data_IF_521765233288
#
_entry.id   IF_521765233288
#
_cell.length_a   1.000
_cell.length_b   1.000
_cell.length_c   1.000
_cell.angle_alpha   90.00
_cell.angle_beta   90.00
_cell.angle_gamma   90.00
#
_symmetry.space_group_name_H-M   'P 1'
#
loop_
_entity.id
_entity.type
_entity.pdbx_description
1 polymer ?
#
# COMPACT_ATOMS: atom_id res chain seq x y z
N UNK A 1 -36.64 16.06 -43.73
CA UNK A 1 -38.14 15.03 -43.70
C UNK A 1 -37.73 13.59 -44.03
N UNK A 2 -37.58 12.76 -43.01
CA UNK A 2 -36.65 11.94 -42.61
C UNK A 2 -37.29 10.49 -42.90
N UNK A 3 -38.63 10.34 -42.38
CA UNK A 3 -39.58 9.52 -42.54
C UNK A 3 -41.52 9.90 -42.46
N UNK A 4 -42.22 8.88 -43.02
CA UNK A 4 -43.54 9.24 -42.80
C UNK A 4 -44.13 8.27 -42.15
N UNK A 5 -44.86 8.91 -40.65
CA UNK A 5 -45.34 7.27 -39.73
C UNK A 5 -47.04 8.37 -40.26
N UNK A 6 -48.03 6.74 -40.81
CA UNK A 6 -49.42 6.57 -41.03
C UNK A 6 -50.08 5.61 -39.99
N UNK A 7 -50.67 6.32 -38.80
CA UNK A 7 -51.17 5.52 -37.85
C UNK A 7 -52.78 6.38 -37.61
N UNK A 8 -53.85 5.60 -37.37
CA UNK A 8 -55.24 6.38 -36.76
C UNK A 8 -55.60 6.70 -38.10
N UNK A 9 -55.42 6.80 -39.41
CA UNK A 9 -55.63 7.32 -40.32
C UNK A 9 -55.21 8.62 -40.81
N UNK A 10 -53.95 9.36 -39.90
CA UNK A 10 -53.08 10.53 -39.78
C UNK A 10 -51.84 10.13 -40.33
N UNK A 11 -51.48 11.42 -40.87
CA UNK A 11 -49.96 11.21 -41.67
C UNK A 11 -49.30 12.26 -41.26
N UNK A 12 -48.05 11.53 -40.26
CA UNK A 12 -47.79 12.77 -39.34
C UNK A 12 -45.83 12.33 -40.15
N UNK A 13 -45.23 13.50 -40.46
CA UNK A 13 -44.05 14.02 -40.75
C UNK A 13 -42.93 14.07 -39.59
N UNK A 14 -42.13 13.05 -39.95
CA UNK A 14 -40.98 12.96 -38.71
C UNK A 14 -40.30 13.48 -39.17
N UNK A 15 -39.18 14.61 -38.94
CA UNK A 15 -38.13 15.12 -38.97
C UNK A 15 -37.05 14.77 -37.68
N UNK A 16 -36.24 14.56 -37.76
CA UNK A 16 -34.96 14.17 -36.82
C UNK A 16 -34.52 15.74 -36.78
N UNK A 17 -35.26 16.55 -35.79
CA UNK A 17 -35.45 17.65 -35.52
C UNK A 17 -34.13 18.01 -34.67
N UNK A 18 -33.67 17.29 -33.56
CA UNK A 18 -32.82 17.14 -32.41
C UNK A 18 -31.37 16.29 -33.03
N UNK A 19 -30.25 17.51 -33.80
CA UNK A 19 -28.68 17.09 -33.29
C UNK A 19 -28.82 17.48 -31.42
N UNK A 20 -29.05 16.57 -30.58
CA UNK A 20 -28.23 16.59 -29.97
C UNK A 20 -26.61 17.11 -29.54
N UNK A 21 -26.36 18.14 -29.52
CA UNK A 21 -25.09 18.75 -29.37
C UNK A 21 -24.90 18.98 -27.97
N UNK A 22 -23.44 17.86 -27.29
CA UNK A 22 -23.78 17.52 -25.89
C UNK A 22 -22.50 18.37 -25.77
N UNK A 23 -22.49 19.85 -25.04
CA UNK A 23 -21.56 20.39 -24.61
C UNK A 23 -20.66 19.94 -23.33
N UNK A 24 -18.85 19.91 -23.14
CA UNK A 24 -17.96 19.34 -22.68
C UNK A 24 -18.31 20.53 -21.45
N UNK A 25 -18.25 20.25 -20.45
CA UNK A 25 -19.02 21.14 -19.13
C UNK A 25 -17.65 21.02 -17.90
N UNK A 26 -17.40 19.83 -17.97
CA UNK A 26 -15.84 19.60 -17.16
C UNK A 26 -15.17 18.53 -17.72
N UNK A 27 -13.66 18.76 -17.41
CA UNK A 27 -12.99 18.01 -18.08
C UNK A 27 -11.63 18.27 -16.90
N UNK A 28 -10.84 16.93 -16.77
CA UNK A 28 -9.74 17.09 -15.63
C UNK A 28 -8.54 15.72 -16.25
N UNK A 29 -7.24 15.92 -15.71
CA UNK A 29 -6.79 14.92 -16.00
C UNK A 29 -6.38 13.86 -14.78
N UNK A 30 -6.45 12.90 -15.55
CA UNK A 30 -6.05 11.45 -14.44
C UNK A 30 -4.30 11.05 -14.82
N UNK A 31 -4.15 10.96 -13.68
CA UNK A 31 -2.46 10.72 -13.50
C UNK A 31 -1.80 9.31 -12.62
N UNK A 32 -1.28 9.03 -12.64
CA UNK A 32 -0.73 7.86 -12.12
C UNK A 32 -0.04 8.57 -10.62
N UNK A 33 -0.39 8.28 -9.82
CA UNK A 33 0.23 8.26 -8.09
C UNK A 33 1.50 7.96 -7.55
N UNK A 34 2.20 7.58 -8.63
CA UNK A 34 3.60 7.16 -8.17
C UNK A 34 4.98 8.75 -8.03
N UNK A 35 4.96 8.45 -7.36
CA UNK A 35 6.10 10.26 -7.16
C UNK A 35 7.09 10.05 -7.57
N UNK A 36 7.24 9.23 -8.16
CA UNK A 36 9.01 9.52 -8.84
C UNK A 36 8.59 10.08 -9.87
N UNK A 37 7.43 9.58 -10.99
CA UNK A 37 7.32 9.91 -12.21
C UNK A 37 5.59 9.69 -12.25
N UNK A 38 5.00 10.57 -12.32
CA UNK A 38 3.62 10.95 -12.39
C UNK A 38 3.48 11.09 -13.85
N UNK A 39 2.52 10.23 -14.36
CA UNK A 39 2.21 10.07 -15.87
C UNK A 39 0.87 9.81 -16.07
N UNK A 40 0.38 10.44 -17.07
CA UNK A 40 -0.69 10.30 -17.28
C UNK A 40 -1.53 8.61 -17.35
N UNK A 41 -2.78 8.08 -16.57
CA UNK A 41 -2.84 6.94 -16.83
C UNK A 41 -3.28 6.76 -18.33
N UNK A 42 -2.74 5.48 -18.64
CA UNK A 42 -3.11 5.03 -20.38
C UNK A 42 -4.32 4.45 -20.47
N UNK A 43 -5.35 4.93 -21.55
CA UNK A 43 -6.52 4.54 -21.62
C UNK A 43 -6.24 3.42 -22.23
N UNK A 44 -7.72 2.58 -22.15
CA UNK A 44 -8.84 2.91 -21.75
C UNK A 44 -8.86 3.05 -20.26
N UNK A 45 -9.82 3.41 -19.49
CA UNK A 45 -10.20 3.87 -18.33
C UNK A 45 -11.89 4.00 -18.39
N UNK A 46 -12.29 3.58 -17.22
CA UNK A 46 -13.76 3.56 -16.82
C UNK A 46 -14.50 5.03 -16.12
N UNK A 47 -15.14 5.89 -16.70
CA UNK A 47 -15.25 7.01 -15.98
C UNK A 47 -17.18 6.85 -15.98
N UNK A 48 -17.63 7.03 -14.69
CA UNK A 48 -18.99 7.34 -14.41
C UNK A 48 -19.30 8.68 -13.39
N UNK A 49 -20.82 9.24 -13.17
CA UNK A 49 -20.90 10.60 -12.92
C UNK A 49 -22.59 10.08 -12.65
N UNK A 50 -22.52 10.62 -10.84
CA UNK A 50 -23.64 10.46 -10.19
C UNK A 50 -24.99 10.70 -10.98
N UNK A 51 -24.81 11.88 -11.66
CA UNK A 51 -25.87 12.89 -12.63
C UNK A 51 -26.17 12.39 -13.71
N UNK A 52 -27.52 11.28 -13.77
CA UNK A 52 -28.12 10.56 -15.02
C UNK A 52 -28.08 11.76 -16.37
N UNK A 53 -28.16 12.94 -16.28
CA UNK A 53 -28.26 13.89 -17.23
C UNK A 53 -27.19 13.77 -17.91
N UNK A 54 -25.61 13.88 -17.42
CA UNK A 54 -24.63 14.34 -17.78
C UNK A 54 -24.19 12.60 -18.16
N UNK A 55 -23.11 12.15 -19.46
CA UNK A 55 -21.94 11.29 -19.39
C UNK A 55 -20.46 12.27 -19.29
N UNK A 56 -19.68 10.43 -18.85
CA UNK A 56 -18.84 10.58 -18.73
C UNK A 56 -18.07 9.58 -19.72
N UNK A 57 -16.66 10.31 -19.51
CA UNK A 57 -15.87 9.99 -21.10
C UNK A 57 -14.66 10.19 -20.16
N UNK A 58 -13.40 8.70 -20.19
CA UNK A 58 -12.07 8.59 -20.39
C UNK A 58 -11.79 9.37 -21.58
N UNK A 59 -10.40 9.34 -21.71
CA UNK A 59 -10.06 9.70 -22.90
C UNK A 59 -8.51 9.62 -22.62
N UNK A 60 -7.06 9.71 -23.43
CA UNK A 60 -5.73 9.91 -23.10
C UNK A 60 -5.10 10.71 -22.15
N UNK A 61 -6.09 11.84 -22.88
CA UNK A 61 -5.33 13.42 -21.98
C UNK A 61 -6.52 13.62 -20.76
N UNK A 62 -7.25 12.64 -20.16
CA UNK A 62 -7.94 12.91 -18.68
C UNK A 62 -9.71 12.03 -18.90
N UNK A 63 -10.27 12.70 -17.86
CA UNK A 63 -11.55 12.85 -18.25
C UNK A 63 -12.83 13.56 -18.73
N UNK A 64 -13.79 13.58 -19.44
CA UNK A 64 -15.08 14.69 -19.65
C UNK A 64 -15.78 14.36 -19.13
N UNK A 65 -17.15 15.53 -18.49
CA UNK A 65 -18.26 15.44 -18.45
C UNK A 65 -18.73 16.35 -18.98
N UNK A 66 -19.91 15.69 -20.30
CA UNK A 66 -20.83 16.33 -21.05
C UNK A 66 -22.53 16.05 -21.14
N UNK A 67 -23.00 17.52 -21.81
CA UNK A 67 -24.52 17.80 -20.92
C UNK A 67 -25.00 18.90 -21.92
N UNK A 68 -26.15 18.85 -21.35
CA UNK A 68 -26.40 20.40 -21.59
C UNK A 68 -27.02 21.35 -19.94
N UNK A 69 -26.29 22.43 -20.63
CA UNK A 69 -25.89 23.01 -18.90
C UNK A 69 -27.24 23.61 -18.26
N UNK A 70 -28.06 23.73 -19.24
CA UNK A 70 -29.35 24.90 -18.79
C UNK A 70 -30.15 23.28 -18.43
N UNK A 71 -29.61 21.81 -18.71
CA UNK A 71 -30.72 20.69 -17.79
C UNK A 71 -30.03 19.94 -16.42
N UNK A 72 -28.51 19.78 -16.99
CA UNK A 72 -27.76 18.99 -16.30
C UNK A 72 -27.63 20.24 -14.71
N UNK A 73 -27.20 21.62 -14.93
CA UNK A 73 -26.73 22.00 -14.19
C UNK A 73 -27.70 23.40 -14.26
N UNK A 74 -29.46 23.24 -14.03
CA UNK A 74 -30.10 24.24 -14.09
C UNK A 74 -30.29 25.75 -13.30
N UNK A 75 -29.38 25.72 -12.50
CA UNK A 75 -29.24 26.97 -11.87
C UNK A 75 -27.90 27.35 -11.86
N UNK A 76 -27.50 28.05 -12.90
CA UNK A 76 -25.92 28.46 -12.77
C UNK A 76 -25.62 29.87 -11.64
N UNK A 77 -26.56 29.88 -10.83
CA UNK A 77 -26.63 30.84 -9.97
C UNK A 77 -25.48 30.24 -8.53
N UNK A 78 -25.80 29.18 -8.17
CA UNK A 78 -25.35 28.08 -7.25
C UNK A 78 -24.10 27.15 -7.71
N UNK A 79 -23.28 27.15 -7.27
CA UNK A 79 -22.29 26.09 -6.93
C UNK A 79 -22.62 24.58 -7.22
N UNK A 80 -22.68 23.37 -8.12
CA UNK A 80 -22.94 22.02 -8.33
C UNK A 80 -21.84 21.20 -7.68
N UNK A 81 -22.14 20.11 -7.05
CA UNK A 81 -21.22 19.09 -6.93
C UNK A 81 -21.27 17.83 -7.46
N UNK A 82 -20.52 17.50 -8.31
CA UNK A 82 -20.42 16.04 -9.54
C UNK A 82 -20.13 15.34 -8.69
N UNK A 83 -20.47 13.95 -8.33
CA UNK A 83 -19.64 12.97 -7.69
C UNK A 83 -19.39 12.08 -9.27
N UNK A 84 -17.65 11.38 -9.10
CA UNK A 84 -16.74 10.92 -10.37
C UNK A 84 -16.19 9.79 -9.91
N UNK A 85 -16.63 8.82 -10.34
CA UNK A 85 -16.37 7.66 -10.54
C UNK A 85 -14.65 7.54 -11.68
N UNK A 86 -13.88 6.81 -11.07
CA UNK A 86 -13.32 6.42 -12.01
C UNK A 86 -12.26 5.27 -11.67
N UNK A 87 -11.87 4.06 -13.00
CA UNK A 87 -11.88 2.55 -12.66
C UNK A 87 -11.05 2.46 -13.71
N UNK A 88 -9.73 1.74 -13.72
CA UNK A 88 -8.44 1.42 -14.39
C UNK A 88 -7.78 0.09 -14.09
N UNK A 89 -7.92 -0.85 -14.99
CA UNK A 89 -7.13 -1.49 -14.19
C UNK A 89 -5.58 -1.77 -14.17
N UNK A 90 -5.48 -2.72 -13.12
CA UNK A 90 -4.44 -1.97 -12.05
C UNK A 90 -4.10 -0.68 -11.47
N UNK A 91 -5.39 -0.29 -11.40
CA UNK A 91 -5.58 0.78 -10.18
C UNK A 91 -6.21 0.57 -9.06
N UNK A 92 -6.60 1.18 -8.09
CA UNK A 92 -7.56 1.49 -7.35
C UNK A 92 -8.77 2.39 -8.04
N UNK A 93 -9.72 1.84 -7.70
CA UNK A 93 -11.05 2.84 -8.15
C UNK A 93 -10.95 4.06 -7.43
N UNK A 94 -11.31 5.25 -7.64
CA UNK A 94 -11.14 6.34 -7.31
C UNK A 94 -12.48 6.92 -7.59
N UNK A 95 -12.89 7.58 -6.71
CA UNK A 95 -14.09 8.23 -6.45
C UNK A 95 -13.86 9.80 -5.74
N UNK A 96 -14.29 10.96 -7.04
CA UNK A 96 -13.82 12.10 -6.44
C UNK A 96 -14.97 13.24 -6.64
N UNK A 97 -15.15 14.21 -5.78
CA UNK A 97 -16.18 14.99 -5.65
C UNK A 97 -15.70 16.41 -6.82
N UNK A 98 -16.61 17.01 -7.77
CA UNK A 98 -16.37 17.81 -9.08
C UNK A 98 -16.77 19.05 -8.55
N UNK A 99 -16.27 20.13 -8.40
CA UNK A 99 -17.11 21.44 -7.91
C UNK A 99 -17.15 22.11 -9.50
N UNK A 100 -18.44 22.22 -10.00
CA UNK A 100 -18.76 23.50 -11.04
C UNK A 100 -19.07 24.72 -10.49
N UNK A 101 -18.34 25.37 -10.20
CA UNK A 101 -18.68 26.98 -9.28
C UNK A 101 -20.19 27.44 -10.14
N UNK A 102 -20.43 28.39 -9.28
CA UNK A 102 -21.61 29.60 -9.55
C UNK A 102 -21.06 29.80 -11.11
N UNK A 103 -22.41 30.78 -11.38
CA UNK A 103 -21.54 31.26 -13.02
C UNK A 103 -20.17 31.11 -13.91
N UNK A 104 -20.35 29.39 -14.11
CA UNK A 104 -19.42 28.82 -15.01
C UNK A 104 -19.19 29.48 -15.69
N UNK A 105 -17.35 29.68 -16.29
CA UNK A 105 -17.04 29.49 -17.62
C UNK A 105 -16.95 28.15 -18.26
N UNK A 106 -17.82 27.78 -19.04
CA UNK A 106 -17.28 26.41 -19.79
C UNK A 106 -16.52 25.95 -21.05
N UNK A 107 -15.62 25.11 -20.80
CA UNK A 107 -15.26 23.67 -20.24
C UNK A 107 -14.96 24.32 -18.91
N UNK A 108 -15.44 24.08 -17.24
CA UNK A 108 -14.46 23.91 -16.32
C UNK A 108 -12.90 22.94 -16.16
N UNK A 109 -12.33 23.43 -16.04
CA UNK A 109 -11.10 22.52 -15.87
C UNK A 109 -11.05 22.23 -14.02
N UNK A 110 -11.05 21.08 -13.91
CA UNK A 110 -11.06 19.90 -12.84
C UNK A 110 -9.62 20.04 -12.29
N UNK A 111 -9.61 19.90 -10.94
CA UNK A 111 -7.62 19.34 -10.88
C UNK A 111 -7.53 18.13 -10.85
N UNK A 112 -6.65 17.89 -11.70
CA UNK A 112 -6.11 16.34 -11.71
C UNK A 112 -6.48 14.90 -10.89
N UNK A 113 -6.93 14.17 -10.96
CA UNK A 113 -7.48 13.21 -9.91
C UNK A 113 -5.97 11.59 -10.38
N UNK A 114 -5.15 11.82 -9.27
CA UNK A 114 -4.30 11.00 -8.95
C UNK A 114 -4.76 9.38 -8.88
N UNK A 115 -4.47 8.32 -9.01
CA UNK A 115 -5.33 7.07 -9.05
C UNK A 115 -3.89 6.09 -8.59
N UNK A 116 -4.33 5.08 -7.76
CA UNK A 116 -3.50 4.42 -7.01
C UNK A 116 -3.36 3.20 -7.34
N UNK A 117 -1.90 2.46 -8.27
CA UNK A 117 -1.71 1.81 -8.84
C UNK A 117 -1.97 0.54 -7.54
N UNK A 118 -2.73 -0.99 -7.95
CA UNK A 118 -2.81 -2.26 -7.25
C UNK A 118 -1.14 -3.01 -6.75
N UNK A 119 -1.05 -2.66 -5.56
CA UNK A 119 0.62 -3.21 -5.15
C UNK A 119 0.56 -4.73 -5.72
N UNK A 120 1.56 -4.82 -6.62
CA UNK A 120 2.38 -5.89 -6.93
C UNK A 120 3.96 -6.19 -5.89
N UNK A 121 4.46 -7.38 -6.13
CA UNK A 121 5.35 -8.00 -5.82
C UNK A 121 6.54 -8.25 -6.47
N UNK A 122 7.77 -8.04 -6.12
CA UNK A 122 9.55 -8.45 -6.73
C UNK A 122 9.63 -9.78 -5.83
N UNK A 123 9.98 -10.28 -6.38
CA UNK A 123 10.67 -11.61 -5.58
C UNK A 123 12.09 -12.27 -6.64
N UNK A 124 12.98 -13.03 -6.08
CA UNK A 124 13.95 -13.58 -6.64
C UNK A 124 14.81 -14.41 -5.65
N UNK A 125 16.56 -14.49 -5.62
CA UNK A 125 17.21 -15.24 -5.41
C UNK A 125 18.28 -14.23 -5.36
N UNK A 126 18.85 -14.44 -4.18
CA UNK A 126 20.19 -13.82 -3.98
C UNK A 126 21.26 -14.62 -3.84
N UNK A 127 22.43 -14.03 -4.73
CA UNK A 127 23.33 -15.42 -4.77
C UNK A 127 24.61 -14.61 -4.98
N UNK A 128 25.69 -16.07 -4.52
CA UNK A 128 26.88 -15.45 -5.04
C UNK A 128 27.48 -15.42 -6.55
N UNK A 129 28.10 -14.17 -6.90
CA UNK A 129 28.58 -13.91 -8.43
C UNK A 129 29.27 -15.30 -9.01
N UNK A 130 30.24 -15.71 -7.81
CA UNK A 130 30.89 -16.67 -8.48
C UNK A 130 30.46 -18.10 -8.46
N UNK A 131 30.00 -18.37 -7.72
CA UNK A 131 29.70 -19.85 -7.21
C UNK A 131 27.79 -20.19 -7.22
N UNK A 132 27.04 -18.91 -7.22
CA UNK A 132 25.68 -19.44 -7.76
C UNK A 132 25.16 -19.88 -6.19
N UNK A 133 25.95 -20.07 -5.14
CA UNK A 133 25.59 -20.52 -3.66
C UNK A 133 24.59 -19.27 -3.11
N UNK A 134 23.34 -19.83 -2.19
CA UNK A 134 22.71 -18.71 -1.81
C UNK A 134 23.49 -17.89 -0.58
N UNK A 135 23.02 -16.77 -1.00
CA UNK A 135 23.71 -15.34 0.42
C UNK A 135 22.29 -15.52 1.22
N UNK A 136 22.33 -15.89 2.42
CA UNK A 136 20.94 -15.85 3.46
C UNK A 136 21.63 -14.76 4.03
N UNK A 137 20.32 -14.33 4.87
CA UNK A 137 20.25 -12.79 5.68
C UNK A 137 20.22 -11.79 4.91
N UNK A 138 20.74 -11.77 3.76
CA UNK A 138 21.17 -10.44 2.83
C UNK A 138 20.05 -10.06 2.90
N UNK A 139 20.12 -8.38 2.92
CA UNK A 139 18.89 -7.48 3.37
C UNK A 139 18.87 -6.48 1.97
N UNK A 140 17.54 -6.69 1.69
CA UNK A 140 17.43 -5.71 0.45
C UNK A 140 15.89 -3.94 1.49
N UNK A 141 16.54 -3.06 1.16
CA UNK A 141 16.47 -1.84 1.71
C UNK A 141 16.46 -0.65 0.38
N UNK A 142 15.05 -0.14 0.66
CA UNK A 142 14.86 1.16 -0.59
C UNK A 142 15.51 2.34 0.03
N UNK A 143 16.40 2.62 -1.20
CA UNK A 143 17.15 3.88 -0.78
C UNK A 143 16.28 5.11 -1.62
N UNK A 144 15.90 4.97 -2.66
CA UNK A 144 14.80 6.03 -3.39
C UNK A 144 13.92 5.52 -4.48
N UNK A 145 13.59 6.36 -5.59
CA UNK A 145 14.39 7.34 -6.16
C UNK A 145 14.12 8.51 -4.66
N UNK A 146 15.20 9.47 -5.39
CA UNK A 146 15.19 11.07 -4.83
C UNK A 146 13.75 11.73 -4.59
N UNK A 147 13.12 11.67 -3.66
CA UNK A 147 11.86 12.32 -3.61
C UNK A 147 11.79 14.13 -3.48
N UNK A 148 11.35 15.25 -3.33
CA UNK A 148 11.48 16.42 -3.45
C UNK A 148 11.76 16.24 -1.21
N UNK A 149 12.27 17.03 -1.11
CA UNK A 149 12.36 17.65 0.56
C UNK A 149 10.65 17.84 0.77
N UNK A 150 11.21 17.69 1.75
CA UNK A 150 11.33 16.47 2.89
C UNK A 150 10.70 14.95 2.56
N UNK A 151 10.17 14.67 1.65
CA UNK A 151 9.59 13.59 1.70
C UNK A 151 10.56 12.25 1.38
N UNK A 152 10.12 11.12 2.22
CA UNK A 152 11.14 10.12 1.96
C UNK A 152 10.78 8.95 1.72
N UNK A 153 11.05 7.66 0.85
CA UNK A 153 10.51 6.52 0.87
C UNK A 153 11.27 5.46 1.63
N UNK A 154 10.14 4.65 2.75
CA UNK A 154 10.36 3.12 3.25
C UNK A 154 9.83 2.58 2.94
N UNK A 155 10.58 1.12 2.58
CA UNK A 155 10.18 -0.11 2.43
C UNK A 155 9.70 -0.82 4.06
N UNK A 156 8.56 -1.23 3.72
CA UNK A 156 8.21 -2.28 5.09
C UNK A 156 8.48 -3.00 4.70
N UNK A 157 9.18 -4.32 5.77
CA UNK A 157 9.04 -6.02 5.47
C UNK A 157 7.92 -6.20 5.41
N UNK A 158 6.78 -6.00 5.70
CA UNK A 158 5.07 -6.44 5.48
C UNK A 158 4.53 -4.99 5.08
N UNK A 159 3.62 -5.47 4.19
CA UNK A 159 2.69 -4.67 3.24
C UNK A 159 1.76 -4.29 4.67
N UNK A 160 1.01 -2.81 4.57
CA UNK A 160 -0.11 -2.33 5.43
C UNK A 160 -1.31 -3.25 5.74
N UNK A 161 -1.58 -3.81 7.04
CA UNK A 161 -2.67 -4.32 7.05
C UNK A 161 -3.80 -4.27 6.95
N UNK A 162 -3.86 -2.41 7.14
CA UNK A 162 -4.96 -1.42 6.94
C UNK A 162 -5.06 -0.21 6.01
N UNK A 163 -5.79 0.72 6.02
CA UNK A 163 -5.20 2.34 5.21
C UNK A 163 -4.55 2.86 6.85
N UNK A 164 -3.62 3.77 6.70
CA UNK A 164 -3.63 4.60 7.52
C UNK A 164 -4.59 5.29 7.40
N UNK A 165 -4.64 6.41 8.60
CA UNK A 165 -5.26 7.99 8.71
C UNK A 165 -4.22 9.44 8.58
N UNK A 166 -4.35 10.11 7.73
CA UNK A 166 -3.86 11.32 7.90
C UNK A 166 -3.16 11.67 9.52
N UNK A 167 -3.71 11.98 10.23
CA UNK A 167 -2.89 11.17 11.84
C UNK A 167 -2.42 10.46 12.06
N UNK A 168 -2.03 9.72 11.17
CA UNK A 168 -1.09 8.39 11.45
C UNK A 168 0.20 8.98 11.79
N UNK A 169 1.03 8.17 12.55
CA UNK A 169 3.10 8.12 12.93
C UNK A 169 3.71 7.10 12.53
N UNK A 170 4.82 7.79 12.39
CA UNK A 170 5.47 6.56 12.14
C UNK A 170 6.95 6.89 12.90
N UNK A 171 7.56 6.71 13.71
CA UNK A 171 8.42 6.67 14.75
C UNK A 171 9.31 5.19 14.76
N UNK A 172 10.65 5.08 14.71
CA UNK A 172 11.54 4.11 14.75
C UNK A 172 12.08 4.40 16.37
N UNK A 173 12.23 2.21 16.54
CA UNK A 173 12.69 2.40 18.04
C UNK A 173 13.78 1.20 17.79
N UNK A 174 15.15 1.76 18.36
CA UNK A 174 15.92 0.48 18.89
C UNK A 174 14.93 -1.13 19.24
N UNK A 175 15.71 -2.29 18.72
CA UNK A 175 14.95 -3.67 19.18
C UNK A 175 16.64 -4.38 20.35
N UNK A 176 16.09 -4.89 21.30
CA UNK A 176 16.94 -5.48 22.54
C UNK A 176 16.47 -6.47 22.41
N UNK A 177 17.21 -7.66 22.37
CA UNK A 177 16.72 -9.39 22.14
C UNK A 177 16.96 -9.41 23.69
N UNK A 178 15.38 -10.30 24.46
CA UNK A 178 15.36 -10.51 25.92
C UNK A 178 16.27 -11.98 25.99
N UNK A 179 17.34 -11.28 26.84
CA UNK A 179 18.49 -12.19 27.49
C UNK A 179 17.03 -13.28 27.80
N UNK A 180 17.04 -14.85 27.55
CA UNK A 180 16.13 -15.82 28.41
C UNK A 180 17.03 -17.35 28.07
N UNK A 181 16.89 -18.41 28.55
CA UNK A 181 17.88 -19.72 28.76
C UNK A 181 16.91 -20.23 27.37
N UNK A 182 15.82 -19.82 27.07
CA UNK A 182 15.61 -20.11 25.62
C UNK A 182 14.81 -19.11 25.04
N UNK A 183 16.46 -18.26 24.22
CA UNK A 183 16.23 -17.19 23.87
C UNK A 183 15.12 -17.11 22.16
N UNK A 184 15.05 -18.20 21.72
CA UNK A 184 13.74 -18.23 20.72
C UNK A 184 12.68 -19.67 20.82
N UNK A 185 11.83 -19.14 21.12
CA UNK A 185 10.42 -20.10 21.30
C UNK A 185 9.90 -21.14 20.22
N UNK A 186 8.60 -21.86 19.99
CA UNK A 186 8.60 -22.27 19.08
C UNK A 186 7.00 -22.64 19.08
N UNK A 187 6.42 -21.93 17.93
CA UNK A 187 4.72 -21.60 18.02
C UNK A 187 4.18 -23.23 17.87
N UNK A 188 3.37 -23.86 19.16
CA UNK A 188 3.12 -25.23 19.29
C UNK A 188 1.87 -25.56 18.22
N UNK A 189 1.17 -24.51 18.26
CA UNK A 189 0.04 -24.56 17.36
C UNK A 189 0.06 -23.46 16.06
N UNK A 190 -1.05 -23.76 15.17
CA UNK A 190 -0.86 -22.82 13.97
C UNK A 190 -2.27 -21.60 14.60
N UNK A 191 -1.69 -20.45 14.11
CA UNK A 191 -2.43 -19.63 14.48
C UNK A 191 -3.13 -18.49 13.55
N UNK A 192 -4.22 -18.41 12.76
CA UNK A 192 -4.40 -17.32 11.54
C UNK A 192 -4.06 -15.94 11.76
N UNK A 193 -3.71 -15.14 10.80
CA UNK A 193 -4.16 -13.91 10.65
C UNK A 193 -5.06 -13.49 11.31
N UNK A 194 -5.20 -12.60 12.01
CA UNK A 194 -6.29 -11.69 12.99
C UNK A 194 -6.24 -12.63 15.01
N UNK A 195 -5.66 -13.56 14.64
CA UNK A 195 -5.72 -14.64 16.16
C UNK A 195 -4.95 -13.28 17.10
N UNK A 196 -5.25 -13.43 18.41
CA UNK A 196 -4.68 -12.59 19.37
C UNK A 196 -4.32 -13.60 20.34
N UNK A 197 -4.47 -14.76 20.28
CA UNK A 197 -4.26 -15.73 21.26
C UNK A 197 -2.65 -16.74 20.46
N UNK A 198 -1.58 -16.98 21.04
CA UNK A 198 -0.76 -18.24 20.74
C UNK A 198 -0.46 -18.99 21.65
N UNK A 199 0.01 -20.11 21.57
CA UNK A 199 0.62 -21.42 22.17
C UNK A 199 1.96 -21.39 21.80
N UNK A 200 2.93 -21.27 22.80
CA UNK A 200 4.28 -21.22 22.31
C UNK A 200 4.69 -22.63 23.62
N UNK A 201 5.78 -23.24 23.16
CA UNK A 201 6.56 -24.18 23.90
C UNK A 201 7.14 -23.90 24.66
N UNK A 202 7.31 -22.89 25.39
CA UNK A 202 8.13 -21.92 26.10
C UNK A 202 7.46 -20.69 26.15
N UNK A 203 7.16 -20.23 28.03
CA UNK A 203 7.10 -19.05 28.31
C UNK A 203 8.01 -18.15 29.13
N UNK A 204 9.61 -18.75 29.10
CA UNK A 204 10.46 -17.96 30.39
C UNK A 204 10.71 -16.74 29.09
N UNK A 205 11.02 -15.57 30.15
CA UNK A 205 11.30 -14.15 29.83
C UNK A 205 10.30 -13.53 28.97
N UNK A 206 9.07 -14.12 28.26
CA UNK A 206 8.19 -13.37 28.00
C UNK A 206 7.40 -12.47 28.86
N UNK A 207 6.81 -11.39 28.73
CA UNK A 207 6.53 -10.56 29.37
C UNK A 207 5.26 -9.14 28.51
N UNK A 208 4.38 -8.79 29.27
CA UNK A 208 3.64 -7.72 28.85
C UNK A 208 4.52 -6.75 28.20
N UNK A 209 4.35 -5.78 27.13
CA UNK A 209 4.90 -5.00 26.46
C UNK A 209 5.99 -5.01 25.51
N UNK A 210 6.31 -6.66 25.50
CA UNK A 210 7.92 -6.74 24.46
C UNK A 210 7.29 -7.02 23.01
N UNK A 211 8.08 -7.17 22.70
CA UNK A 211 7.74 -7.40 20.93
C UNK A 211 7.84 -8.76 21.02
N UNK A 212 6.88 -9.80 20.17
CA UNK A 212 7.26 -11.11 19.65
C UNK A 212 7.65 -10.78 18.39
N UNK A 213 8.96 -11.34 17.21
CA UNK A 213 9.03 -11.34 15.76
C UNK A 213 8.97 -13.02 15.71
N UNK A 214 7.94 -12.75 14.75
CA UNK A 214 7.60 -14.18 15.13
C UNK A 214 7.81 -14.73 13.10
N UNK A 215 8.09 -16.06 12.90
CA UNK A 215 8.86 -16.92 11.69
C UNK A 215 10.38 -16.96 11.22
N UNK A 216 10.53 -17.15 10.48
CA UNK A 216 12.11 -16.56 9.53
C UNK A 216 12.18 -15.66 9.36
N UNK A 217 13.78 -15.13 8.88
CA UNK A 217 13.51 -13.34 8.85
C UNK A 217 12.93 -12.81 7.67
N UNK A 218 12.71 -13.68 6.35
CA UNK A 218 12.18 -13.33 5.42
C UNK A 218 10.74 -12.82 5.26
N UNK A 219 9.95 -13.98 6.61
CA UNK A 219 8.65 -13.52 6.99
C UNK A 219 8.15 -12.94 8.15
N UNK A 220 9.29 -12.36 8.94
CA UNK A 220 9.07 -11.94 9.89
C UNK A 220 7.80 -10.68 10.07
N UNK A 221 7.50 -10.75 11.45
CA UNK A 221 6.45 -9.84 11.54
C UNK A 221 6.60 -9.86 13.20
N UNK A 222 6.17 -8.48 13.53
CA UNK A 222 6.36 -8.45 15.42
C UNK A 222 4.57 -8.22 15.90
N UNK A 223 4.58 -9.01 16.85
CA UNK A 223 3.58 -8.13 17.43
C UNK A 223 4.00 -8.22 19.22
N UNK A 224 3.02 -6.61 20.06
CA UNK A 224 3.37 -6.99 20.98
C UNK A 224 2.44 -8.12 22.33
N UNK A 225 2.98 -8.11 22.80
CA UNK A 225 2.68 -8.93 24.23
C UNK A 225 1.70 -8.35 24.79
N UNK A 226 0.84 -8.75 25.18
CA UNK A 226 -0.22 -8.02 26.33
C UNK A 226 -0.18 -8.65 27.15
N UNK A 227 -0.60 -10.48 27.18
CA UNK A 227 -0.16 -11.05 28.45
C UNK A 227 0.35 -12.28 28.35
N UNK A 228 0.98 -13.02 29.09
CA UNK A 228 1.53 -13.94 29.44
C UNK A 228 0.81 -15.21 30.43
N UNK A 229 -0.19 -16.43 30.16
CA UNK A 229 -0.91 -17.44 30.87
C UNK A 229 0.16 -17.52 32.03
N UNK A 230 -0.12 -17.77 33.15
CA UNK A 230 0.73 -18.38 34.27
C UNK A 230 -0.01 -19.70 34.40
N UNK A 231 -0.53 -20.19 33.67
CA UNK A 231 -1.03 -21.82 33.81
C UNK A 231 -0.44 -22.75 32.10
N UNK A 232 0.46 -23.79 32.18
CA UNK A 232 0.83 -23.95 33.91
C UNK A 232 2.15 -23.32 34.41
N UNK A 233 2.05 -23.34 35.68
CA UNK A 233 2.64 -22.34 36.50
C UNK A 233 4.56 -22.24 36.13
N UNK A 234 4.72 -23.66 35.85
CA UNK A 234 6.01 -23.78 35.44
C UNK A 234 6.38 -23.07 33.85
N UNK A 235 6.87 -21.72 34.02
CA UNK A 235 6.86 -21.29 32.63
C UNK A 235 7.79 -21.78 31.53
N UNK A 236 8.52 -23.06 31.95
CA UNK A 236 9.47 -23.70 30.94
C UNK A 236 8.38 -24.28 29.91
N UNK A 237 6.85 -24.80 30.15
CA UNK A 237 5.99 -25.50 29.21
C UNK A 237 5.39 -24.59 28.52
N UNK A 238 4.86 -25.35 27.80
CA UNK A 238 3.61 -24.93 26.75
C UNK A 238 2.41 -24.08 27.38
N UNK A 239 2.61 -22.85 27.24
CA UNK A 239 1.62 -21.98 27.50
C UNK A 239 0.99 -20.97 26.72
N UNK A 240 -0.40 -20.46 27.02
CA UNK A 240 -1.12 -19.39 25.78
C UNK A 240 -0.36 -18.05 26.41
N UNK A 241 -0.45 -17.27 25.31
CA UNK A 241 -0.30 -15.71 25.83
C UNK A 241 -1.28 -15.11 24.68
N UNK A 242 -1.68 -13.69 24.64
CA UNK A 242 -2.61 -12.74 24.42
C UNK A 242 -1.57 -11.77 23.90
N UNK A 243 -2.09 -11.17 22.45
CA UNK A 243 -1.04 -9.82 21.78
C UNK A 243 -2.23 -8.51 22.03
N UNK A 244 -1.70 -7.51 21.71
CA UNK A 244 -2.48 -5.98 22.26
C UNK A 244 -2.77 -6.28 20.63
N UNK A 245 -2.58 -6.76 19.62
CA UNK A 245 -3.35 -6.32 18.41
C UNK A 245 -3.63 -7.40 17.65
N UNK A 246 -4.16 -8.03 16.69
CA UNK A 246 -4.42 -9.33 16.20
C UNK A 246 -3.01 -9.66 15.11
N UNK A 247 -2.78 -10.94 14.95
CA UNK A 247 -1.57 -10.78 14.11
C UNK A 247 -1.59 -10.48 12.72
N UNK A 248 -1.17 -9.85 12.13
CA UNK A 248 -0.72 -9.62 11.11
C UNK A 248 -0.55 -10.21 9.69
N UNK A 249 -0.14 -11.50 10.52
CA UNK A 249 0.24 -12.37 9.53
C UNK A 249 -0.01 -13.72 10.33
N UNK A 250 -0.33 -14.90 9.64
CA UNK A 250 -0.86 -16.12 9.96
C UNK A 250 0.90 -16.58 10.85
N UNK A 251 0.83 -17.37 12.14
CA UNK A 251 2.16 -17.99 12.80
C UNK A 251 1.75 -19.32 12.46
N UNK A 252 2.92 -20.60 12.02
CA UNK A 252 2.36 -21.78 11.68
C UNK A 252 2.92 -22.35 12.96
N UNK A 253 3.27 -23.96 13.16
CA UNK A 253 3.14 -24.76 14.07
C UNK A 253 4.81 -24.80 13.81
N UNK A 254 5.49 -24.36 14.50
CA UNK A 254 7.58 -24.98 14.05
C UNK A 254 8.06 -23.47 13.81
N UNK A 255 7.33 -22.55 13.71
CA UNK A 255 7.41 -20.89 13.56
C UNK A 255 8.45 -20.38 14.39
N UNK A 256 9.36 -19.84 14.42
CA UNK A 256 10.35 -19.82 15.86
C UNK A 256 9.86 -18.10 16.12
N UNK A 257 9.98 -17.71 17.58
CA UNK A 257 8.92 -16.36 18.29
C UNK A 257 10.17 -16.22 18.77
N UNK A 258 11.04 -15.21 18.82
CA UNK A 258 11.99 -14.14 19.77
C UNK A 258 11.49 -13.37 20.30
N UNK A 259 11.42 -12.86 21.37
CA UNK A 259 11.21 -11.78 21.99
C UNK A 259 12.34 -10.78 22.59
N UNK A 260 11.72 -9.87 21.94
CA UNK A 260 12.79 -8.22 21.96
C UNK A 260 12.27 -7.07 22.98
N UNK A 261 12.88 -6.30 23.15
CA UNK A 261 12.43 -4.78 24.38
C UNK A 261 12.52 -3.90 23.46
N UNK A 262 11.29 -3.33 23.33
CA UNK A 262 11.30 -1.53 22.68
C UNK A 262 12.47 -0.58 23.36
N UNK A 263 13.64 -0.25 22.84
CA UNK A 263 14.55 0.31 23.13
C UNK A 263 13.77 2.17 23.09
N UNK A 264 14.95 2.95 23.06
CA UNK A 264 14.88 4.39 22.84
C UNK A 264 14.51 4.57 21.48
N UNK A 265 13.95 5.78 20.82
CA UNK A 265 13.63 6.13 19.45
C UNK A 265 14.75 6.25 19.08
N UNK A 266 14.51 6.02 17.93
CA UNK A 266 15.84 5.88 16.86
C UNK A 266 15.49 7.25 15.66
N UNK A 267 15.77 8.33 15.47
CA UNK A 267 15.74 9.56 14.78
C UNK A 267 14.26 10.00 15.04
N UNK A 268 14.05 10.99 14.10
CA UNK A 268 12.23 11.77 14.21
C UNK A 268 11.82 10.87 14.28
N UNK A 269 9.87 11.52 14.59
CA UNK A 269 8.94 11.09 14.46
C UNK A 269 8.28 11.46 13.09
N UNK A 270 7.93 10.62 11.99
CA UNK A 270 7.61 11.36 10.77
C UNK A 270 5.86 11.04 10.18
N UNK A 271 5.58 11.57 9.99
CA UNK A 271 3.61 11.65 8.96
C UNK A 271 3.81 11.11 8.01
N UNK A 272 2.59 9.81 7.59
CA UNK A 272 2.40 9.71 6.12
C UNK A 272 2.14 10.79 4.90
N UNK A 273 2.91 10.96 3.85
CA UNK A 273 2.46 11.79 3.34
C UNK A 273 1.62 11.61 1.98
N UNK A 274 0.56 12.00 1.96
CA UNK A 274 -0.53 11.26 1.07
C UNK A 274 -1.34 9.99 1.84
N UNK A 275 -2.11 9.72 0.84
CA UNK A 275 -3.07 8.13 1.48
C UNK A 275 -2.30 7.20 0.99
N UNK A 276 -2.41 6.31 2.58
CA UNK A 276 -1.49 5.04 2.91
C UNK A 276 -2.18 3.63 2.77
N UNK A 277 -2.28 3.17 2.07
CA UNK A 277 -3.69 2.52 2.15
C UNK A 277 -3.00 1.10 2.23
N UNK A 278 -4.15 0.31 2.73
CA UNK A 278 -3.69 -1.64 2.81
C UNK A 278 -3.16 -2.14 1.60
N UNK A 279 -2.17 -3.19 2.34
CA UNK A 279 -1.83 -3.77 1.06
C UNK A 279 -0.24 -2.79 0.22
N UNK A 280 0.03 -2.03 0.93
CA UNK A 280 0.91 -1.22 0.53
C UNK A 280 2.31 -1.18 1.60
N UNK A 281 3.23 -1.68 0.82
CA UNK A 281 4.80 -1.87 1.89
C UNK A 281 5.51 -0.73 1.64
N UNK A 282 5.34 0.45 0.61
CA UNK A 282 6.09 1.28 0.34
C UNK A 282 5.46 3.21 1.10
N UNK A 283 5.74 2.98 2.15
CA UNK A 283 5.25 4.56 2.73
C UNK A 283 6.27 5.89 2.38
N UNK A 284 5.25 6.53 1.86
CA UNK A 284 6.26 8.17 1.70
C UNK A 284 5.94 8.84 3.09
N UNK A 285 7.42 9.28 3.85
CA UNK A 285 7.35 9.81 4.81
C UNK A 285 7.53 11.60 4.47
N UNK A 286 6.85 11.80 5.96
CA UNK A 286 8.12 13.55 5.69
C UNK A 286 9.17 13.75 6.57
N UNK A 287 9.47 12.43 6.74
CA UNK A 287 11.32 12.73 6.86
C UNK A 287 11.66 10.82 7.30
N UNK A 288 12.72 11.07 7.18
CA UNK A 288 13.61 9.65 7.39
C UNK A 288 13.75 9.27 8.93
N UNK A 289 13.09 7.90 8.95
CA UNK A 289 12.81 7.42 9.91
C UNK A 289 13.97 6.29 10.06
N UNK A 290 14.99 6.24 11.56
CA UNK A 290 15.54 5.34 11.48
C UNK A 290 15.45 4.08 12.90
N UNK A 291 15.93 3.14 12.73
CA UNK A 291 15.99 2.22 13.97
C UNK A 291 15.48 0.80 13.31
N UNK A 292 15.58 -0.30 14.21
CA UNK A 292 15.57 -1.83 14.12
C UNK A 292 14.03 -2.14 13.48
N UNK A 293 13.32 -1.60 14.29
CA UNK A 293 11.33 -1.68 13.88
C UNK A 293 10.81 -0.53 13.93
N UNK A 294 9.85 -0.11 12.96
CA UNK A 294 9.20 0.97 12.90
C UNK A 294 7.68 0.79 13.69
N UNK A 295 7.28 1.54 14.42
CA UNK A 295 6.15 1.86 14.89
C UNK A 295 5.28 2.43 14.18
N UNK A 296 4.13 2.10 13.76
CA UNK A 296 3.06 2.52 13.61
C UNK A 296 2.23 3.50 14.90
N UNK A 297 1.52 4.33 14.82
CA UNK A 297 0.54 4.95 16.10
C UNK A 297 -0.64 5.24 14.96
N UNK A 298 -1.50 4.97 15.04
CA UNK A 298 -3.07 5.47 14.34
C UNK A 298 -4.28 5.43 14.88
N UNK A 299 -4.39 5.75 15.70
CA UNK A 299 -5.59 5.83 17.14
C UNK A 299 -7.16 5.92 15.95
N UNK A 300 -8.05 5.24 16.64
CA UNK A 300 -7.98 4.42 18.12
C UNK A 300 -7.27 2.65 18.01
N UNK A 301 -7.32 2.70 16.59
CA UNK A 301 -6.44 1.42 16.47
C UNK A 301 -4.76 0.90 16.81
N UNK A 302 -4.39 -0.20 17.70
CA UNK A 302 -3.42 -0.59 18.19
C UNK A 302 -2.20 -0.64 17.40
N UNK A 303 -1.05 -0.55 17.89
CA UNK A 303 -0.11 0.05 16.96
C UNK A 303 0.58 -1.36 16.29
N UNK A 304 1.12 -0.81 14.89
CA UNK A 304 1.76 -1.68 14.45
C UNK A 304 2.98 -1.75 14.40
N UNK A 305 3.83 -2.63 14.09
CA UNK A 305 4.91 -2.39 13.94
C UNK A 305 5.90 -3.44 13.08
N UNK A 306 6.61 -2.44 12.00
CA UNK A 306 7.39 -3.53 10.63
C UNK A 306 9.13 -3.32 11.15
N UNK A 307 9.59 -4.65 10.92
CA UNK A 307 11.05 -4.27 10.53
C UNK A 307 11.09 -3.20 9.17
N UNK A 308 12.45 -2.33 8.94
CA UNK A 308 12.77 -2.04 7.51
C UNK A 308 13.21 -2.77 6.82
N UNK A 309 12.79 -2.64 5.36
CA UNK A 309 13.34 -3.39 4.29
C UNK A 309 13.07 -5.30 4.45
N UNK A 310 13.57 -5.94 3.76
CA UNK A 310 13.16 -7.15 3.43
C UNK A 310 14.71 -8.02 3.32
N UNK A 311 14.24 -9.57 4.03
CA UNK A 311 15.29 -9.97 4.80
C UNK A 311 15.30 -11.67 3.76
N UNK A 312 16.26 -12.03 3.31
CA UNK A 312 16.53 -13.04 2.60
C UNK A 312 16.48 -14.52 3.44
N UNK A 313 16.17 -15.53 2.97
CA UNK A 313 15.77 -16.53 3.83
C UNK A 313 17.05 -17.73 3.85
N UNK A 314 17.19 -18.86 4.23
CA UNK A 314 18.45 -19.40 4.18
C UNK A 314 18.81 -20.11 2.54
N UNK A 315 17.88 -20.16 1.93
CA UNK A 315 18.06 -20.60 0.26
C UNK A 315 18.57 -18.94 -0.68
N UNK A 316 18.91 -18.15 0.32
CA UNK A 316 19.21 -16.69 -0.64
C UNK A 316 17.59 -16.16 -1.51
N UNK A 317 16.12 -16.67 -0.88
CA UNK A 317 15.10 -16.46 -1.49
C UNK A 317 14.71 -15.19 -0.86
N UNK A 318 14.01 -14.18 -1.51
CA UNK A 318 13.17 -13.02 -1.11
C UNK A 318 12.05 -12.35 -1.69
N UNK A 319 10.95 -11.64 -0.83
CA UNK A 319 9.54 -11.79 -1.72
C UNK A 319 9.47 -10.10 -0.92
N UNK A 320 9.21 -9.10 -1.61
CA UNK A 320 9.20 -8.09 -1.39
C UNK A 320 7.51 -8.19 -2.07
N UNK A 321 6.65 -7.42 -1.30
CA UNK A 321 5.36 -7.69 -1.39
C UNK A 321 5.20 -5.65 -1.39
N UNK A 322 3.83 -5.52 -2.09
CA UNK A 322 2.74 -4.05 -1.80
C UNK A 322 3.50 -3.30 -2.51
N UNK A 323 4.41 -3.11 -3.73
CA UNK A 323 5.29 -2.34 -4.19
C UNK A 323 4.00 -1.52 -5.04
N UNK A 324 3.58 -0.57 -5.09
CA UNK A 324 2.24 0.60 -5.45
C UNK A 324 2.58 2.20 -5.63
N UNK A 325 3.73 2.92 -5.32
CA UNK A 325 4.23 4.57 -5.26
C UNK A 325 5.37 4.24 -6.02
N UNK A 326 6.20 3.70 -6.38
CA UNK A 326 7.14 3.81 -7.08
C UNK A 326 7.40 3.40 -8.51
N UNK A 327 7.66 3.68 -9.41
CA UNK A 327 7.31 3.43 -10.93
C UNK A 327 9.11 2.60 -11.36
N UNK A 328 10.14 3.16 -10.59
CA UNK A 328 11.28 2.76 -10.63
C UNK A 328 12.36 2.85 -9.10
N UNK A 329 11.60 1.95 -8.01
CA UNK A 329 12.26 1.64 -7.09
C UNK A 329 14.05 1.79 -7.48
N UNK A 330 14.97 2.49 -6.25
CA UNK A 330 16.34 2.19 -6.14
C UNK A 330 16.13 1.22 -4.86
N UNK A 331 16.35 -0.09 -5.31
CA UNK A 331 17.02 -1.11 -4.30
C UNK A 331 18.59 -1.17 -4.07
N UNK A 332 18.95 -1.49 -2.64
CA UNK A 332 20.05 -1.95 -2.08
C UNK A 332 20.02 -2.88 -1.21
N UNK A 333 21.12 -4.26 -2.12
CA UNK A 333 21.15 -4.98 -1.59
C UNK A 333 22.60 -5.09 -0.45
N UNK A 334 22.61 -5.83 0.75
CA UNK A 334 23.74 -5.80 2.11
C UNK A 334 23.71 -7.06 2.07
N UNK A 335 24.83 -7.49 2.85
CA UNK A 335 25.27 -8.64 3.21
C UNK A 335 26.74 -8.58 3.81
N UNK A 336 26.95 -9.21 5.24
CA UNK A 336 28.27 -9.45 5.61
C UNK A 336 29.20 -10.23 4.89
N UNK A 337 30.46 -9.40 4.60
CA UNK A 337 31.26 -10.01 4.02
C UNK A 337 31.15 -9.98 2.00
N UNK A 338 30.37 -9.00 2.00
CA UNK A 338 30.01 -9.03 0.03
C UNK A 338 29.71 -7.67 0.34
N UNK A 339 30.12 -7.08 -1.13
CA UNK A 339 30.19 -5.36 -1.58
C UNK A 339 28.36 -4.98 -1.41
N UNK A 340 27.82 -3.83 -1.13
CA UNK A 340 26.46 -3.52 -1.23
C UNK A 340 26.39 -3.41 -2.56
N UNK A 341 25.21 -3.85 -3.41
CA UNK A 341 25.19 -3.77 -4.77
C UNK A 341 23.32 -2.85 -4.50
N UNK A 342 23.31 -1.68 -5.47
CA UNK A 342 22.47 -0.93 -5.84
C UNK A 342 21.80 -0.79 -7.06
N UNK A 343 20.50 -1.19 -7.32
CA UNK A 343 19.56 -1.02 -8.56
C UNK A 343 18.75 -0.30 -8.95
N UNK A 344 18.05 0.97 -9.31
CA UNK A 344 16.70 1.44 -10.33
C UNK A 344 16.34 0.00 -10.72
N UNK A 345 15.07 -0.21 -10.47
CA UNK A 345 14.34 -1.45 -10.68
C UNK A 345 12.98 -1.11 -11.33
N UNK A 346 12.64 -1.15 -12.94
CA UNK A 346 11.39 -0.79 -13.49
C UNK A 346 10.48 -2.13 -13.32
N UNK A 347 9.49 -0.84 -12.21
CA UNK A 347 8.23 -1.77 -11.89
C UNK A 347 7.35 -2.11 -13.08
N UNK A 348 7.22 -3.84 -13.20
CA UNK A 348 6.11 -4.28 -14.17
C UNK A 348 4.60 -4.51 -13.68
N UNK A 349 4.09 -3.37 -13.57
CA UNK A 349 2.75 -3.53 -12.90
C UNK A 349 1.46 -4.22 -13.74
N UNK A 350 2.14 -4.89 -15.11
CA UNK A 350 1.20 -5.55 -15.87
C UNK A 350 1.19 -6.65 -14.82
N UNK A 351 1.96 -7.32 -14.04
CA UNK A 351 2.91 -8.57 -13.61
C UNK A 351 2.37 -8.67 -12.11
N UNK A 352 1.26 -9.31 -11.28
CA UNK A 352 1.70 -9.31 -9.88
C UNK A 352 2.43 -9.47 -9.38
N UNK A 353 3.59 -10.31 -9.99
CA UNK A 353 4.89 -10.81 -9.28
C UNK A 353 6.03 -10.99 -10.42
N UNK A 354 6.83 -9.28 -10.18
CA UNK A 354 8.15 -9.49 -11.20
C UNK A 354 9.46 -10.40 -10.79
N UNK A 355 9.96 -11.14 -11.64
CA UNK A 355 11.48 -11.76 -10.42
C UNK A 355 12.69 -10.56 -10.69
N UNK A 356 13.69 -10.63 -10.08
CA UNK A 356 14.01 -10.35 -9.60
C UNK A 356 15.68 -10.92 -8.91
N UNK A 357 16.57 -11.63 -9.71
CA UNK A 357 17.94 -11.71 -8.91
C UNK A 357 18.90 -11.05 -9.01
N UNK A 358 19.46 -11.08 -7.69
CA UNK A 358 21.24 -10.61 -7.04
C UNK A 358 22.19 -11.61 -7.60
N UNK A 359 23.21 -11.12 -7.66
CA UNK A 359 24.65 -11.71 -7.64
C UNK A 359 25.96 -10.85 -7.22
N UNK A 360 26.04 -11.50 -5.92
CA UNK A 360 26.59 -10.69 -5.16
C UNK A 360 28.40 -10.88 -5.27
N UNK A 361 28.87 -10.11 -4.90
CA UNK A 361 30.50 -10.04 -5.23
C UNK A 361 31.33 -10.18 -3.69
N UNK A 362 31.81 -10.71 -3.25
CA UNK A 362 32.44 -10.85 -1.26
C UNK A 362 33.27 -9.35 -1.27
#
# INVERSE_FOLDING_TARGET
>A
MDARVVTNGHVYDVTYDRVMLWQVLVHGAVIDDCEDQPAPVAAPFDVSVDDALLRASGHDAGYALAGDPDVALHDHTVAHTLEVDLSAVGFRDRHVSVTVPAAPVFPVVAADVAMRRVPVSLQGRIMTLATGDPVPGARIDLLGPALPAPRRAVLLSSPLARALTAAATVRGKALAAVASAVPVKTARDEAPAGAVRLLLDDRQGLAPGQLLRFGPAHRAHFAQIQSVSNDPANLALSGTMTLTAPLARGVRRGDAAAPFTLGANAGPSAAPVGDAFAGEAVLILDDLVAGDVLVVTDAPNPLAFHARGIVADASGRYLIQGLSRLQRPLLRITAAGFAALSRAVPMRWAQPVSPLDWRMTP
#
